data_IF_264134513318
#
_entry.id   IF_264134513318
#
_cell.length_a   1.000
_cell.length_b   1.000
_cell.length_c   1.000
_cell.angle_alpha   90.00
_cell.angle_beta   90.00
_cell.angle_gamma   90.00
#
_symmetry.space_group_name_H-M   'P 1'
#
loop_
_entity.id
_entity.type
_entity.pdbx_description
1 polymer ?
#
# COMPACT_ATOMS: atom_id res chain seq x y z
N UNK A 1 32.71 -64.01 -20.42
CA UNK A 1 31.29 -63.84 -19.76
C UNK A 1 31.34 -62.48 -19.20
N UNK A 2 31.24 -61.64 -19.13
CA UNK A 2 30.88 -60.29 -18.41
C UNK A 2 29.30 -59.86 -18.81
N UNK A 3 29.35 -59.66 -16.88
CA UNK A 3 28.12 -58.70 -17.73
C UNK A 3 28.17 -57.34 -17.34
N UNK A 4 27.32 -56.62 -18.23
CA UNK A 4 27.25 -54.68 -18.18
C UNK A 4 26.17 -54.84 -17.49
N UNK A 5 26.22 -54.30 -16.17
CA UNK A 5 25.51 -53.82 -15.35
C UNK A 5 24.58 -52.88 -16.08
N UNK A 6 23.55 -52.85 -16.52
CA UNK A 6 22.93 -51.33 -16.88
C UNK A 6 22.58 -50.53 -16.35
N UNK A 7 23.14 -49.48 -15.30
CA UNK A 7 23.03 -48.18 -14.65
C UNK A 7 21.44 -47.79 -15.58
N UNK A 8 20.31 -47.91 -15.13
CA UNK A 8 19.34 -46.74 -15.33
C UNK A 8 19.54 -45.82 -14.63
N UNK A 9 19.87 -44.66 -15.23
CA UNK A 9 19.44 -43.43 -14.72
C UNK A 9 18.17 -42.92 -14.41
N UNK A 10 17.96 -43.24 -13.27
CA UNK A 10 16.46 -42.06 -13.04
C UNK A 10 15.95 -41.44 -13.82
N UNK A 11 15.15 -41.18 -14.64
CA UNK A 11 14.68 -39.45 -15.27
C UNK A 11 14.08 -38.99 -14.16
N UNK A 12 14.80 -37.72 -13.80
CA UNK A 12 14.85 -36.72 -12.96
C UNK A 12 13.02 -36.38 -13.65
N UNK A 13 12.31 -36.34 -13.05
CA UNK A 13 11.01 -35.50 -13.95
C UNK A 13 11.16 -34.78 -13.27
N UNK A 14 11.24 -33.58 -14.90
CA UNK A 14 10.83 -31.87 -14.89
C UNK A 14 9.80 -32.00 -14.25
N UNK A 15 9.86 -31.60 -12.79
CA UNK A 15 8.33 -30.86 -12.55
C UNK A 15 7.90 -29.99 -13.49
N UNK A 16 6.97 -29.82 -13.93
CA UNK A 16 6.60 -28.60 -15.22
C UNK A 16 6.37 -26.85 -13.66
N UNK A 17 7.51 -26.21 -13.86
CA UNK A 17 7.45 -24.87 -12.97
C UNK A 17 5.89 -24.93 -12.89
N UNK A 18 5.89 -24.22 -11.30
CA UNK A 18 4.76 -23.79 -10.35
C UNK A 18 3.91 -23.33 -11.53
N UNK A 19 2.85 -23.43 -11.29
CA UNK A 19 1.91 -22.65 -12.38
C UNK A 19 1.56 -21.64 -11.28
N UNK A 20 2.22 -20.50 -12.60
CA UNK A 20 1.95 -18.92 -11.50
C UNK A 20 0.86 -18.13 -12.45
N UNK A 21 0.50 -16.85 -11.69
CA UNK A 21 -0.40 -15.77 -12.62
C UNK A 21 0.18 -14.63 -11.89
N UNK A 22 -0.01 -13.47 -12.88
CA UNK A 22 0.55 -12.05 -12.71
C UNK A 22 -0.80 -11.01 -12.54
N UNK A 23 -0.45 -10.01 -11.83
CA UNK A 23 -1.65 -9.18 -11.43
C UNK A 23 -0.85 -7.43 -11.24
N UNK A 24 -1.55 -7.01 -12.46
CA UNK A 24 -0.88 -5.96 -13.09
C UNK A 24 -2.37 -4.69 -12.34
N UNK A 25 -1.50 -3.78 -11.61
CA UNK A 25 -2.36 -2.76 -10.88
C UNK A 25 -2.18 -1.32 -11.47
N UNK A 26 -3.28 -0.72 -12.14
CA UNK A 26 -2.71 0.42 -12.60
C UNK A 26 -3.76 1.79 -12.37
N UNK A 27 -3.28 2.92 -11.47
CA UNK A 27 -4.76 3.56 -10.92
C UNK A 27 -3.88 4.80 -10.58
N UNK A 28 -4.35 5.26 -9.52
CA UNK A 28 -4.41 6.87 -8.78
C UNK A 28 -4.38 6.90 -7.60
N UNK A 29 -3.71 7.58 -6.11
CA UNK A 29 -4.54 7.90 -5.46
C UNK A 29 -4.78 9.13 -5.67
N UNK A 30 -6.33 9.22 -6.14
CA UNK A 30 -7.10 10.19 -6.12
C UNK A 30 -7.18 11.76 -5.81
N UNK A 31 -7.64 11.23 -4.34
CA UNK A 31 -8.05 12.58 -2.92
C UNK A 31 -8.54 11.74 -1.82
N UNK A 32 -8.10 12.47 -0.78
CA UNK A 32 -9.32 12.45 0.00
C UNK A 32 -9.71 13.74 0.58
N UNK A 33 -10.83 13.71 1.66
CA UNK A 33 -11.61 14.75 2.51
C UNK A 33 -11.03 14.48 4.09
N UNK A 34 -10.56 15.17 4.73
CA UNK A 34 -10.37 15.72 6.06
C UNK A 34 -10.82 17.00 6.37
N UNK A 35 -11.99 17.01 7.42
CA UNK A 35 -12.34 18.13 7.71
C UNK A 35 -11.32 18.91 8.46
N UNK A 36 -11.12 20.13 8.23
CA UNK A 36 -10.42 21.30 8.72
C UNK A 36 -9.06 21.04 8.42
N UNK A 37 -8.35 20.00 7.73
CA UNK A 37 -7.20 20.19 7.42
C UNK A 37 -6.60 20.28 6.49
N UNK A 38 -5.61 20.71 6.21
CA UNK A 38 -4.94 21.74 4.72
C UNK A 38 -3.80 21.21 4.36
N UNK A 39 -2.92 21.10 3.15
CA UNK A 39 -1.54 21.01 2.69
C UNK A 39 -1.44 19.11 3.65
N UNK A 40 -2.04 18.59 2.78
CA UNK A 40 -1.64 17.44 3.29
C UNK A 40 -1.09 16.42 1.98
N UNK A 41 -0.27 15.67 2.49
CA UNK A 41 0.24 14.20 1.78
C UNK A 41 -0.24 12.94 2.10
N UNK A 42 0.01 11.96 1.44
CA UNK A 42 -0.48 10.79 1.32
C UNK A 42 1.05 9.55 1.38
N UNK A 43 1.32 9.03 2.10
CA UNK A 43 2.36 7.94 2.67
C UNK A 43 1.27 6.84 2.44
N UNK A 44 1.94 5.81 1.29
CA UNK A 44 1.24 4.32 1.11
C UNK A 44 2.09 3.25 0.79
N UNK A 45 1.85 2.37 1.06
CA UNK A 45 2.51 0.84 1.08
C UNK A 45 1.69 -0.11 0.34
N UNK A 46 2.09 -1.22 -0.25
CA UNK A 46 1.51 -2.51 -0.38
C UNK A 46 2.06 -3.41 0.76
N UNK A 47 1.17 -3.85 1.18
CA UNK A 47 1.04 -5.02 2.31
C UNK A 47 0.53 -6.42 1.41
N UNK A 48 1.19 -7.62 1.73
CA UNK A 48 0.97 -8.75 0.89
C UNK A 48 1.64 -9.98 1.39
N UNK A 49 0.72 -11.25 1.20
CA UNK A 49 1.87 -12.57 1.47
C UNK A 49 3.02 -13.05 1.11
N UNK A 50 3.76 -14.03 1.49
CA UNK A 50 5.14 -14.19 1.39
C UNK A 50 5.02 -14.88 0.20
N UNK A 51 4.34 -15.13 -0.56
CA UNK A 51 4.21 -16.14 -1.72
C UNK A 51 3.81 -15.01 -3.33
N UNK A 52 3.36 -13.86 -2.68
CA UNK A 52 3.45 -12.45 -3.60
C UNK A 52 5.04 -12.14 -4.04
N UNK A 53 5.64 -11.56 -5.35
CA UNK A 53 6.27 -11.25 -5.70
C UNK A 53 6.35 -9.91 -6.31
N UNK A 54 6.87 -8.89 -5.64
CA UNK A 54 6.79 -7.68 -6.80
C UNK A 54 7.77 -7.86 -8.08
N UNK A 55 7.19 -7.26 -9.10
CA UNK A 55 8.25 -7.81 -10.25
C UNK A 55 8.45 -6.67 -10.67
N UNK A 56 7.56 -6.28 -10.90
CA UNK A 56 8.05 -4.10 -11.86
C UNK A 56 7.25 -3.35 -10.61
N UNK A 57 7.47 -1.64 -10.68
CA UNK A 57 6.31 -0.84 -10.18
C UNK A 57 7.14 -0.45 -8.77
N UNK A 58 5.97 0.46 -8.01
CA UNK A 58 6.40 0.63 -6.55
C UNK A 58 5.46 0.37 -5.43
N UNK A 59 6.08 -0.41 -4.65
CA UNK A 59 5.50 -0.99 -3.38
C UNK A 59 4.99 -0.09 -2.26
N UNK A 60 5.56 0.78 -2.33
CA UNK A 60 5.56 2.48 -1.15
C UNK A 60 6.19 3.48 -1.71
N UNK A 61 5.32 4.54 -1.46
CA UNK A 61 5.64 5.84 -1.96
C UNK A 61 5.29 6.94 -1.13
N UNK A 62 5.58 8.40 -1.61
CA UNK A 62 5.11 9.12 -1.12
C UNK A 62 4.42 10.63 -1.74
N UNK A 63 3.46 10.90 -1.90
CA UNK A 63 2.55 11.77 -2.68
C UNK A 63 2.82 13.09 -2.55
N UNK A 64 2.72 13.97 -3.58
CA UNK A 64 3.22 15.43 -3.23
C UNK A 64 2.13 16.34 -2.26
N UNK A 65 3.00 17.29 -1.30
CA UNK A 65 1.98 17.98 -0.68
C UNK A 65 0.50 18.66 -1.46
N UNK A 66 -0.03 18.52 -1.08
CA UNK A 66 -1.34 19.77 -1.96
C UNK A 66 -2.91 20.19 -0.79
N UNK A 67 -2.66 21.18 -0.95
CA UNK A 67 -3.47 22.24 -0.49
C UNK A 67 -4.90 21.83 -1.12
N UNK A 68 -6.13 22.30 -0.19
CA UNK A 68 -7.39 22.68 -0.11
C UNK A 68 -7.93 23.58 -1.16
N UNK A 69 -8.45 22.78 -2.51
CA UNK A 69 -8.66 24.17 -3.23
C UNK A 69 -10.04 24.91 -3.02
N UNK A 70 -9.67 26.41 -3.05
CA UNK A 70 -10.65 27.56 -2.57
C UNK A 70 -11.60 27.17 -2.80
N UNK A 71 -13.12 27.30 -2.20
CA UNK A 71 -14.73 26.79 -2.85
C UNK A 71 -14.58 24.91 -3.01
N UNK A 72 -13.53 24.20 -2.63
CA UNK A 72 -13.92 22.92 -3.05
C UNK A 72 -14.48 22.54 -1.59
N UNK A 73 -15.43 21.44 -1.20
CA UNK A 73 -15.72 20.15 -0.29
C UNK A 73 -14.61 19.69 0.17
N UNK A 74 -13.28 20.34 0.43
CA UNK A 74 -12.42 20.12 1.76
C UNK A 74 -11.61 18.74 1.45
N UNK A 75 -11.35 18.70 -0.16
CA UNK A 75 -11.31 17.72 -1.05
C UNK A 75 -10.02 18.17 -1.22
N UNK A 76 -9.10 17.62 -1.24
CA UNK A 76 -7.49 17.88 -1.16
C UNK A 76 -7.11 16.53 -2.18
N UNK A 77 -6.60 17.20 -3.75
CA UNK A 77 -6.25 16.52 -4.86
C UNK A 77 -5.12 16.00 -4.95
N UNK A 78 -4.75 14.59 -4.80
CA UNK A 78 -2.92 14.27 -5.12
C UNK A 78 -3.61 13.29 -6.43
N UNK A 79 -3.91 12.82 -7.29
CA UNK A 79 -3.59 12.05 -8.46
C UNK A 79 -2.54 11.69 -8.90
N UNK A 80 -1.92 10.73 -7.51
CA UNK A 80 -0.30 9.95 -7.76
C UNK A 80 -0.82 8.87 -8.37
N UNK A 81 0.06 8.74 -9.20
CA UNK A 81 0.04 7.71 -10.06
C UNK A 81 0.19 6.72 -9.15
N UNK A 82 -0.63 5.05 -9.38
CA UNK A 82 -0.23 3.71 -8.67
C UNK A 82 0.03 2.99 -9.86
N UNK A 83 1.15 1.87 -10.22
CA UNK A 83 1.94 1.53 -11.00
C UNK A 83 2.62 0.20 -10.23
N UNK A 84 2.05 -1.20 -10.20
CA UNK A 84 2.66 -2.37 -10.01
C UNK A 84 2.00 -3.51 -10.27
N UNK A 85 3.19 -5.06 -10.79
CA UNK A 85 2.83 -5.92 -10.96
C UNK A 85 3.82 -6.93 -10.35
N UNK A 86 2.34 -7.53 -9.93
CA UNK A 86 2.70 -8.19 -8.89
C UNK A 86 2.36 -9.92 -9.40
N UNK A 87 3.51 -11.12 -9.08
CA UNK A 87 3.16 -12.49 -9.38
C UNK A 87 3.07 -13.21 -8.39
N UNK A 88 2.17 -14.56 -8.36
CA UNK A 88 2.40 -15.64 -6.98
C UNK A 88 1.39 -16.56 -7.48
N UNK A 89 1.97 -17.96 -6.74
CA UNK A 89 1.63 -19.16 -7.34
C UNK A 89 0.28 -19.66 -6.48
N UNK A 90 -0.48 -18.77 -5.70
CA UNK A 90 -1.75 -18.68 -5.20
C UNK A 90 -2.76 -17.32 -4.32
N UNK A 91 -3.82 -17.34 -4.29
CA UNK A 91 -4.57 -16.14 -4.09
C UNK A 91 -4.37 -15.82 -2.36
N UNK A 92 -3.50 -16.61 -1.43
CA UNK A 92 -3.49 -16.32 -0.12
C UNK A 92 -2.41 -14.92 0.25
N UNK A 93 -2.93 -14.44 1.20
CA UNK A 93 -2.47 -13.26 1.34
C UNK A 93 -2.36 -12.30 0.29
N UNK A 94 -3.57 -12.01 -0.12
CA UNK A 94 -3.90 -10.99 -1.13
C UNK A 94 -3.76 -9.73 -0.95
N UNK A 95 -2.87 -8.55 -1.98
CA UNK A 95 -2.60 -7.65 -2.02
C UNK A 95 -3.71 -6.62 -0.99
N UNK A 96 -2.88 -5.22 -0.32
CA UNK A 96 -3.46 -4.66 0.39
C UNK A 96 -2.92 -3.51 0.74
N UNK A 97 -3.17 -2.01 -0.10
CA UNK A 97 -3.02 -0.63 -0.02
C UNK A 97 -3.21 -0.11 1.35
N UNK A 98 -2.05 0.24 1.92
CA UNK A 98 -2.49 0.87 3.17
C UNK A 98 -2.02 2.12 2.98
N UNK A 99 -2.66 3.18 3.40
CA UNK A 99 -2.60 4.50 3.13
C UNK A 99 -1.85 5.36 4.67
N UNK A 100 -1.40 6.56 4.61
CA UNK A 100 -1.25 7.16 5.88
C UNK A 100 -1.04 8.57 5.25
N UNK A 101 -2.10 9.58 5.39
CA UNK A 101 -2.21 11.12 5.49
C UNK A 101 -1.76 11.79 6.39
N UNK A 102 -0.86 12.54 6.01
CA UNK A 102 -0.11 13.48 6.99
C UNK A 102 -0.20 15.06 6.96
N UNK A 103 -0.22 16.11 8.17
CA UNK A 103 0.04 17.38 7.47
C UNK A 103 0.37 17.98 8.84
N UNK A 104 0.19 19.50 8.87
CA UNK A 104 0.83 20.39 9.52
C UNK A 104 0.49 20.61 10.83
N UNK A 105 1.08 20.12 11.96
CA UNK A 105 0.62 20.63 13.34
C UNK A 105 1.07 22.29 13.36
N UNK A 106 0.11 22.97 14.35
CA UNK A 106 0.54 24.40 14.98
C UNK A 106 1.92 24.75 14.73
N UNK A 107 2.91 23.67 15.11
CA UNK A 107 4.67 24.11 14.89
C UNK A 107 4.94 23.72 13.52
N UNK A 108 3.86 23.65 12.54
CA UNK A 108 4.58 23.24 11.24
C UNK A 108 5.35 21.67 11.41
N UNK A 109 4.56 21.02 12.23
CA UNK A 109 5.69 19.88 11.95
C UNK A 109 5.01 18.69 10.81
N UNK A 110 5.00 17.75 10.39
CA UNK A 110 4.46 16.39 9.86
C UNK A 110 3.49 15.68 10.98
N UNK A 111 2.59 15.55 11.26
CA UNK A 111 1.77 14.85 12.07
C UNK A 111 0.77 13.62 11.56
N UNK A 112 0.34 12.50 12.12
CA UNK A 112 -0.68 11.90 10.73
C UNK A 112 -1.94 12.19 11.79
N UNK A 113 -2.40 12.45 10.26
CA UNK A 113 -4.15 12.97 10.23
C UNK A 113 -5.21 11.72 10.39
N UNK A 114 -4.63 10.23 9.14
CA UNK A 114 -5.44 9.42 9.28
C UNK A 114 -4.69 7.96 8.72
N UNK A 115 -4.93 6.88 8.73
CA UNK A 115 -4.74 5.96 8.48
C UNK A 115 -6.13 5.21 7.92
N UNK A 116 -5.83 4.45 6.76
CA UNK A 116 -6.58 4.03 5.54
C UNK A 116 -6.07 2.12 5.19
N UNK A 117 -6.96 0.97 5.12
CA UNK A 117 -6.47 0.26 4.21
C UNK A 117 -7.45 -0.05 3.29
N UNK A 118 -7.25 -0.63 2.28
CA UNK A 118 -8.26 -1.83 0.90
C UNK A 118 -7.14 -2.38 0.93
N UNK A 119 -8.10 -3.69 0.36
CA UNK A 119 -7.33 -4.70 -0.43
C UNK A 119 -7.90 -4.46 -1.77
N UNK A 120 -6.80 -4.98 -2.80
CA UNK A 120 -6.82 -4.29 -4.34
C UNK A 120 -8.21 -5.40 -4.42
N UNK A 121 -8.50 -5.23 -5.57
CA UNK A 121 -9.74 -5.65 -6.21
C UNK A 121 -9.23 -7.23 -6.91
N UNK A 122 -10.11 -7.92 -6.24
CA UNK A 122 -10.02 -9.36 -6.61
C UNK A 122 -10.89 -9.64 -8.25
N UNK A 123 -11.09 -8.84 -8.80
CA UNK A 123 -11.67 -9.01 -10.15
C UNK A 123 -11.53 -8.01 -11.19
N UNK A 124 -10.79 -8.51 -12.40
CA UNK A 124 -10.21 -7.76 -13.78
C UNK A 124 -11.04 -6.57 -14.02
N UNK A 125 -10.91 -5.17 -14.09
CA UNK A 125 -11.84 -4.07 -14.28
C UNK A 125 -11.28 -2.94 -13.95
N UNK A 126 -12.06 -1.93 -14.21
CA UNK A 126 -12.05 -0.54 -13.42
C UNK A 126 -12.46 -0.45 -11.96
N UNK A 127 -11.92 -0.06 -10.89
CA UNK A 127 -12.85 0.46 -9.64
C UNK A 127 -12.26 1.36 -8.90
N UNK A 128 -13.07 1.63 -8.44
CA UNK A 128 -13.24 3.41 -7.75
C UNK A 128 -13.36 2.64 -5.96
N UNK A 129 -12.03 2.54 -5.28
CA UNK A 129 -12.07 2.37 -3.70
C UNK A 129 -12.27 3.84 -3.36
N UNK A 130 -13.36 3.82 -2.36
CA UNK A 130 -13.18 4.74 -0.77
C UNK A 130 -12.61 3.81 0.26
N UNK A 131 -11.22 4.60 0.77
CA UNK A 131 -11.15 3.90 2.11
C UNK A 131 -11.46 5.21 3.46
N UNK A 132 -11.75 4.46 4.04
CA UNK A 132 -12.04 5.09 5.42
C UNK A 132 -11.13 5.29 6.10
N UNK A 133 -10.95 6.51 6.30
CA UNK A 133 -9.91 7.11 7.17
C UNK A 133 -9.79 7.06 8.82
N UNK A 134 -9.18 6.77 9.75
CA UNK A 134 -9.38 6.53 11.19
C UNK A 134 -7.99 7.75 11.62
N UNK A 135 -8.61 8.56 12.17
CA UNK A 135 -7.58 9.23 12.85
C UNK A 135 -7.51 9.13 14.55
N UNK A 136 -6.58 8.89 14.83
CA UNK A 136 -5.94 8.36 16.14
C UNK A 136 -6.54 9.47 17.12
N UNK A 137 -7.62 9.09 18.01
CA UNK A 137 -8.35 9.56 19.10
C UNK A 137 -7.23 9.83 20.04
N UNK A 138 -6.32 10.41 20.55
CA UNK A 138 -5.32 10.47 21.90
C UNK A 138 -6.27 10.25 22.98
N UNK A 139 -5.72 9.59 23.95
CA UNK A 139 -6.47 9.53 24.77
C UNK A 139 -6.56 10.42 26.24
N UNK A 140 -5.93 11.28 26.17
CA UNK A 140 -6.16 12.64 26.73
C UNK A 140 -5.30 13.60 26.16
N UNK A 141 -5.90 15.00 26.27
CA UNK A 141 -5.46 16.29 25.82
C UNK A 141 -4.36 16.57 26.37
N UNK A 142 -4.26 15.60 27.86
CA UNK A 142 -2.59 15.86 28.50
C UNK A 142 -1.52 15.05 27.96
N UNK A 143 -1.71 14.20 27.40
CA UNK A 143 -0.93 13.05 26.66
C UNK A 143 -0.44 13.59 25.32
N UNK A 144 -1.49 14.49 24.86
CA UNK A 144 -0.77 15.28 23.51
C UNK A 144 -0.36 16.40 24.02
N UNK A 145 -0.62 16.61 24.72
CA UNK A 145 0.23 17.94 25.42
C UNK A 145 2.08 17.43 25.73
N UNK A 146 1.48 16.58 26.19
CA UNK A 146 3.01 16.02 26.84
C UNK A 146 3.56 15.67 25.46
N UNK A 147 2.97 14.92 24.55
CA UNK A 147 3.88 14.64 23.69
C UNK A 147 4.24 15.65 22.50
N UNK A 148 3.56 16.56 22.86
CA UNK A 148 4.00 17.67 22.11
C UNK A 148 4.90 18.57 22.51
N UNK A 149 5.42 18.79 23.66
CA UNK A 149 6.16 19.60 24.38
C UNK A 149 7.56 18.66 24.97
N UNK A 150 6.87 17.12 25.43
CA UNK A 150 8.20 16.29 25.45
C UNK A 150 8.90 15.30 24.53
N UNK A 151 8.39 16.53 23.46
CA UNK A 151 8.93 15.87 22.52
C UNK A 151 10.63 14.59 22.42
N UNK A 152 10.07 13.29 21.83
CA UNK A 152 10.95 12.65 21.57
C UNK A 152 10.23 10.87 21.25
N UNK A 153 11.30 10.33 20.16
CA UNK A 153 11.68 10.45 18.83
C UNK A 153 10.91 10.82 17.70
#
# INVERSE_FOLDING_TARGET
>A
LGNFEEKRMAKTGSSAPPSSFEVHIMGQIESAVFPNEDNLFCQFRLLHGSDWQVIAGMEEGITQVASVPVGSEQKVIWNFPLDITLKSSNVFGWPQLILEVHGPDFLNRDVIRGYGAVHLPLTPGSHVLHVRMFKPLSSSLLQQFISWIGGKP
#
